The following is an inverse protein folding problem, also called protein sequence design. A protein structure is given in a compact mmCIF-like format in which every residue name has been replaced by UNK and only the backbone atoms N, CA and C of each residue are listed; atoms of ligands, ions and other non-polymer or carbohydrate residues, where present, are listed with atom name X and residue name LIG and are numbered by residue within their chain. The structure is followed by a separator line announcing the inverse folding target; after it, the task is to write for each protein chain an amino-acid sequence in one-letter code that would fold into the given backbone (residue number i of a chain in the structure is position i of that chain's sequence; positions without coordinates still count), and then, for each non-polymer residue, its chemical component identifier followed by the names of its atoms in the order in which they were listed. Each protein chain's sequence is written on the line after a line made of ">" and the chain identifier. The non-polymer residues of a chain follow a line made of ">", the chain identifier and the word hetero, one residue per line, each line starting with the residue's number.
data_IF_604245009773
#
_entry.id   IF_604245009773
#
_cell.length_a   1.000
_cell.length_b   1.000
_cell.length_c   1.000
_cell.angle_alpha   90.00
_cell.angle_beta   90.00
_cell.angle_gamma   90.00
#
_symmetry.space_group_name_H-M   'P 1'
#
loop_
_entity.id
_entity.type
_entity.pdbx_description
1 polymer ?
#
# COMPACT_ATOMS: atom_id res chain seq x y z
N UNK A 1 -13.07 1.03 13.77
CA UNK A 1 -13.42 0.39 12.19
C UNK A 1 -11.86 1.64 11.86
N UNK A 2 -11.22 0.70 11.01
CA UNK A 2 -9.60 0.99 10.43
C UNK A 2 -10.17 2.10 9.38
N UNK A 3 -9.52 3.52 9.85
CA UNK A 3 -10.00 4.79 8.34
C UNK A 3 -9.26 4.39 7.24
N UNK A 4 -10.14 4.47 6.24
CA UNK A 4 -9.81 4.16 4.59
C UNK A 4 -8.49 4.99 3.80
N UNK A 5 -8.65 6.49 4.47
CA UNK A 5 -7.70 7.66 4.72
C UNK A 5 -6.45 7.08 5.62
N UNK A 6 -6.86 6.74 6.54
CA UNK A 6 -5.34 6.53 7.44
C UNK A 6 -4.42 5.29 6.21
N UNK A 7 -5.32 4.59 5.62
CA UNK A 7 -4.52 3.35 4.95
C UNK A 7 -3.83 3.66 3.69
N UNK A 8 -4.89 4.71 3.15
CA UNK A 8 -4.54 5.09 2.07
C UNK A 8 -2.66 5.63 1.97
N UNK A 9 -3.08 6.78 3.20
CA UNK A 9 -2.02 7.82 3.37
C UNK A 9 -0.41 6.85 4.20
N UNK A 10 -0.68 5.84 5.07
CA UNK A 10 0.76 4.63 4.96
C UNK A 10 0.89 4.00 3.74
N UNK A 11 0.14 3.64 3.14
CA UNK A 11 0.83 3.22 1.77
C UNK A 11 1.16 3.93 0.73
N UNK A 12 0.73 5.24 0.83
CA UNK A 12 1.53 6.25 -0.08
C UNK A 12 3.16 6.73 0.67
N UNK A 13 2.68 6.45 2.20
CA UNK A 13 4.59 6.74 2.51
C UNK A 13 5.15 5.44 2.58
N UNK A 14 4.85 4.41 2.50
CA UNK A 14 5.27 3.40 1.78
C UNK A 14 6.51 3.16 0.88
N UNK A 15 5.16 3.31 -0.39
CA UNK A 15 5.58 3.59 -1.93
C UNK A 15 6.83 4.50 -1.87
N UNK A 16 7.26 5.29 -0.29
CA UNK A 16 8.69 6.50 -1.14
C UNK A 16 9.47 6.22 -0.07
N UNK A 17 9.23 5.47 1.08
CA UNK A 17 10.03 4.43 2.09
C UNK A 17 10.46 3.82 1.30
N UNK A 18 10.23 2.80 0.82
CA UNK A 18 10.67 1.46 0.06
C UNK A 18 11.09 2.17 -1.34
N UNK A 19 11.33 3.43 -1.70
CA UNK A 19 11.87 3.71 -3.11
C UNK A 19 11.00 3.20 -4.54
N UNK A 20 9.94 2.89 -4.15
CA UNK A 20 8.74 2.59 -5.09
C UNK A 20 8.12 3.93 -5.86
N UNK A 21 8.20 4.09 -7.70
CA UNK A 21 8.11 5.15 -8.62
C UNK A 21 6.30 5.21 -7.86
N UNK A 22 5.72 6.04 -7.42
CA UNK A 22 4.63 6.67 -7.09
C UNK A 22 3.36 7.31 -8.49
N UNK A 23 3.88 6.85 -9.63
CA UNK A 23 3.09 7.17 -10.67
C UNK A 23 1.68 6.67 -10.89
N UNK A 24 2.56 4.83 -10.28
CA UNK A 24 0.95 4.04 -10.69
C UNK A 24 -0.18 4.59 -9.71
N UNK A 25 0.23 5.00 -8.16
CA UNK A 25 -0.78 5.07 -7.19
C UNK A 25 -0.85 6.56 -7.60
N UNK A 26 -0.41 7.36 -8.18
CA UNK A 26 -0.96 8.69 -8.58
C UNK A 26 -1.96 9.03 -9.92
N UNK A 27 -2.15 8.00 -10.64
CA UNK A 27 -3.11 7.40 -11.35
C UNK A 27 -4.33 7.15 -10.91
N UNK A 28 -4.84 7.11 -9.71
CA UNK A 28 -5.84 6.25 -9.16
C UNK A 28 -6.21 7.37 -8.51
N UNK A 29 -7.84 7.35 -7.88
CA UNK A 29 -8.65 8.32 -7.01
C UNK A 29 -8.69 7.44 -6.08
N UNK A 30 -8.94 7.74 -4.86
CA UNK A 30 -9.06 7.01 -3.31
C UNK A 30 -9.77 5.56 -3.06
N UNK A 31 -11.25 5.94 -4.15
CA UNK A 31 -11.75 4.70 -4.51
C UNK A 31 -11.64 3.32 -4.96
N UNK A 32 -10.61 4.19 -6.18
CA UNK A 32 -9.89 2.72 -6.76
C UNK A 32 -9.06 2.14 -6.24
N UNK A 33 -7.95 3.19 -5.29
CA UNK A 33 -7.09 2.60 -4.68
C UNK A 33 -7.47 1.66 -3.37
N UNK A 34 -8.52 1.85 -2.90
CA UNK A 34 -9.55 0.53 -1.72
C UNK A 34 -9.90 -0.59 -2.85
N UNK A 35 -10.59 -0.33 -3.96
CA UNK A 35 -11.05 -1.44 -4.37
C UNK A 35 -9.67 -2.37 -5.43
N UNK A 36 -9.06 -1.75 -5.62
CA UNK A 36 -7.49 -1.92 -6.30
C UNK A 36 -6.86 -2.10 -5.31
N UNK A 37 -6.39 -2.59 -3.75
CA UNK A 37 -5.48 -2.62 -2.91
C UNK A 37 -4.70 -3.67 -3.81
N UNK A 38 -4.91 -4.72 -3.65
CA UNK A 38 -4.58 -6.32 -3.51
C UNK A 38 -3.22 -6.05 -4.70
N UNK A 39 -3.79 -5.19 -5.64
CA UNK A 39 -2.98 -4.44 -7.06
C UNK A 39 -2.13 -3.80 -6.40
N UNK A 40 -2.16 -2.86 -5.63
CA UNK A 40 -1.60 -1.51 -4.96
C UNK A 40 -0.43 -2.10 -4.41
N UNK A 41 -0.82 -3.19 -3.18
CA UNK A 41 0.00 -4.08 -2.56
C UNK A 41 1.04 -4.66 -3.24
N UNK A 42 0.41 -5.27 -4.46
CA UNK A 42 1.65 -6.32 -5.20
C UNK A 42 2.67 -5.23 -5.61
N UNK A 43 2.22 -4.20 -6.71
CA UNK A 43 2.65 -2.95 -7.52
C UNK A 43 4.42 -3.06 -6.26
N UNK A 44 3.79 -2.51 -4.87
CA UNK A 44 4.75 -2.01 -4.01
C UNK A 44 5.77 -3.43 -3.72
N UNK A 45 5.02 -4.26 -3.39
CA UNK A 45 6.09 -5.72 -2.88
C UNK A 45 7.12 -6.19 -4.42
N UNK A 46 6.71 -6.18 -5.69
CA UNK A 46 7.47 -6.07 -6.25
C UNK A 46 8.78 -5.72 -6.90
N UNK A 47 8.38 -3.96 -6.33
CA UNK A 47 9.27 -2.57 -7.03
C UNK A 47 10.02 -2.11 -5.78
N UNK A 48 9.90 -3.12 -4.98
CA UNK A 48 10.45 -2.16 -3.59
C UNK A 48 12.15 -2.17 -3.48
N UNK A 49 13.38 -1.44 -3.16
CA UNK A 49 14.67 -1.20 -2.78
C UNK A 49 14.47 -2.19 -2.06
N UNK A 50 14.37 -2.16 -1.19
CA UNK A 50 14.57 -3.30 0.47
C UNK A 50 13.61 -3.86 0.23
N UNK A 51 13.59 -5.10 1.65
CA UNK A 51 12.82 -5.68 2.26
C UNK A 51 11.95 -4.85 3.23
N UNK A 52 10.81 -5.21 3.78
CA UNK A 52 9.92 -4.52 4.42
C UNK A 52 10.43 -5.19 5.70
N UNK A 53 10.21 -4.09 6.82
CA UNK A 53 10.12 -3.94 7.96
C UNK A 53 9.35 -4.61 8.67
N UNK A 54 9.30 -5.51 10.30
CA UNK A 54 8.65 -6.37 11.00
C UNK A 54 7.35 -5.72 10.79
N UNK A 55 7.24 -4.31 11.06
CA UNK A 55 5.96 -3.72 11.51
C UNK A 55 5.11 -3.66 9.95
N UNK A 56 5.77 -2.97 9.27
CA UNK A 56 5.35 -3.27 8.02
C UNK A 56 4.45 -4.39 7.21
N UNK A 57 5.02 -5.19 7.22
CA UNK A 57 4.47 -6.52 7.17
C UNK A 57 3.19 -6.95 7.70
N UNK A 58 3.52 -6.60 9.70
CA UNK A 58 2.07 -6.89 10.01
C UNK A 58 0.83 -5.89 9.56
N UNK A 59 1.18 -4.69 9.07
CA UNK A 59 0.27 -3.82 8.43
C UNK A 59 -0.30 -4.10 7.25
N UNK A 60 0.70 -4.92 6.24
CA UNK A 60 0.09 -5.12 5.18
C UNK A 60 -0.59 -6.37 5.25
N UNK A 61 -0.44 -7.40 6.14
CA UNK A 61 -1.37 -8.64 6.50
C UNK A 61 -2.46 -7.80 6.74
N UNK A 62 -2.72 -7.16 8.02
CA UNK A 62 -3.97 -6.40 8.65
C UNK A 62 -4.75 -5.90 7.24
N UNK A 63 -4.42 -5.23 6.06
CA UNK A 63 -4.36 -4.44 4.90
C UNK A 63 -5.24 -5.87 3.95
N UNK A 64 -4.03 -6.83 4.29
CA UNK A 64 -4.93 -7.98 3.28
C UNK A 64 -5.82 -8.57 3.58
N UNK A 65 -6.31 -8.96 4.87
CA UNK A 65 -7.43 -8.96 5.90
C UNK A 65 -8.64 -8.25 5.56
N UNK A 66 -8.63 -7.06 5.16
CA UNK A 66 -9.46 -6.24 5.41
C UNK A 66 -10.36 -6.01 4.37
N UNK A 67 -9.70 -6.15 2.81
CA UNK A 67 -9.72 -5.84 1.62
C UNK A 67 -9.45 -6.95 0.67
N UNK A 68 -8.75 -8.02 0.72
CA UNK A 68 -8.96 -9.47 0.04
C UNK A 68 -8.90 -10.63 0.28
#
# INVERSE_FOLDING_TARGET
>A
MVDNNFIIQRIRSMYLEYGVNTAFLDALDDEHIIKGMKGVLAELDVNKNRNYEPEDIKFIQEVYSLFC
#
